data_IF_896969172144
#
_entry.id   IF_896969172144
#
_cell.length_a   1.000
_cell.length_b   1.000
_cell.length_c   1.000
_cell.angle_alpha   90.00
_cell.angle_beta   90.00
_cell.angle_gamma   90.00
#
_symmetry.space_group_name_H-M   'P 1'
#
loop_
_entity.id
_entity.type
_entity.pdbx_description
1 polymer ?
#
# COMPACT_ATOMS: atom_id res chain seq x y z
N UNK A 1 19.03 9.40 -15.43
CA UNK A 1 18.56 8.89 -16.32
C UNK A 1 16.99 8.04 -15.64
N UNK A 2 15.65 8.23 -15.94
CA UNK A 2 14.92 7.39 -15.83
C UNK A 2 14.70 5.92 -15.52
N UNK A 3 14.83 5.08 -14.64
CA UNK A 3 15.10 3.61 -14.83
C UNK A 3 13.19 3.01 -14.02
N UNK A 4 13.42 1.66 -14.49
CA UNK A 4 11.88 1.23 -13.92
C UNK A 4 12.95 0.06 -12.85
N UNK A 5 12.22 -0.08 -11.90
CA UNK A 5 12.45 -1.00 -10.80
C UNK A 5 11.50 -2.63 -11.09
N UNK A 6 11.65 -3.38 -12.52
CA UNK A 6 11.25 -4.50 -12.75
C UNK A 6 11.31 -5.14 -11.60
N UNK A 7 12.08 -5.19 -10.45
CA UNK A 7 11.91 -6.10 -9.48
C UNK A 7 11.04 -5.96 -7.97
N UNK A 8 10.34 -4.13 -8.49
CA UNK A 8 9.30 -4.45 -7.26
C UNK A 8 7.88 -3.88 -8.03
N UNK A 9 6.92 -4.42 -7.23
CA UNK A 9 5.69 -3.43 -7.41
C UNK A 9 4.99 -3.12 -5.60
N UNK A 10 4.52 -1.89 -6.15
CA UNK A 10 4.05 -1.44 -4.91
C UNK A 10 2.16 -1.37 -4.70
N UNK A 11 1.55 -1.79 -4.15
CA UNK A 11 0.35 -1.66 -4.48
C UNK A 11 -0.62 -1.42 -2.83
N UNK A 12 -1.65 -0.79 -2.98
CA UNK A 12 -2.52 -0.83 -2.38
C UNK A 12 -3.68 -1.59 -1.99
N UNK A 13 -3.97 -2.17 -1.17
CA UNK A 13 -5.45 -3.04 -0.79
C UNK A 13 -6.60 -1.81 -0.36
N UNK A 14 -7.62 -2.17 -1.29
CA UNK A 14 -8.33 -1.27 -0.97
C UNK A 14 -9.88 -2.25 -0.53
N UNK A 15 -10.68 -2.13 0.44
CA UNK A 15 -12.07 -3.06 0.82
C UNK A 15 -12.88 -2.39 1.71
N UNK A 16 -14.43 -2.69 1.47
CA UNK A 16 -15.18 -2.67 2.58
C UNK A 16 -15.22 -3.37 3.68
N UNK A 17 -15.51 -2.72 5.00
CA UNK A 17 -15.63 -3.68 5.84
C UNK A 17 -15.56 -5.13 5.53
N UNK A 18 -15.33 -6.17 6.28
CA UNK A 18 -15.58 -7.70 5.89
C UNK A 18 -15.35 -8.20 4.38
N UNK A 19 -15.31 -7.57 3.60
CA UNK A 19 -15.06 -8.23 2.52
C UNK A 19 -13.87 -8.75 2.30
N UNK A 20 -13.07 -9.10 3.16
CA UNK A 20 -12.30 -10.08 3.48
C UNK A 20 -10.50 -9.66 3.12
N UNK A 21 -10.33 -8.36 3.36
CA UNK A 21 -8.78 -7.48 2.73
C UNK A 21 -8.20 -8.32 3.68
N UNK A 22 -8.18 -8.63 5.12
CA UNK A 22 -7.33 -8.74 6.04
C UNK A 22 -6.90 -10.50 5.77
N UNK A 23 -7.66 -11.08 5.35
CA UNK A 23 -7.81 -11.90 5.31
C UNK A 23 -6.85 -12.89 4.18
N UNK A 24 -6.92 -11.82 2.88
CA UNK A 24 -5.91 -11.81 2.00
C UNK A 24 -5.08 -11.76 1.90
N UNK A 25 -4.76 -10.40 2.84
CA UNK A 25 -3.70 -10.32 3.10
C UNK A 25 -2.18 -11.44 3.64
N UNK A 26 -3.48 -11.93 4.66
CA UNK A 26 -3.01 -13.17 5.53
C UNK A 26 -2.60 -14.23 4.80
N UNK A 27 -3.07 -14.42 3.34
CA UNK A 27 -2.79 -15.69 2.95
C UNK A 27 -1.65 -15.38 1.73
N UNK A 28 -1.97 -14.45 0.93
CA UNK A 28 -0.63 -13.73 0.48
C UNK A 28 0.43 -13.79 1.20
N UNK A 29 0.99 -13.51 2.56
CA UNK A 29 1.83 -13.79 3.55
C UNK A 29 2.46 -15.04 3.51
N UNK A 30 1.23 -15.88 3.72
CA UNK A 30 1.15 -17.75 4.02
C UNK A 30 2.08 -18.11 2.93
N UNK A 31 1.24 -18.18 1.52
CA UNK A 31 1.82 -18.61 0.43
C UNK A 31 2.75 -17.93 -0.22
N UNK A 32 3.40 -16.59 -0.02
CA UNK A 32 5.00 -16.07 -0.32
C UNK A 32 6.08 -17.11 0.48
N UNK A 33 5.71 -17.68 1.26
CA UNK A 33 6.90 -17.99 2.20
C UNK A 33 7.03 -17.11 2.73
N UNK A 34 6.89 -16.04 4.08
CA UNK A 34 7.16 -15.78 4.47
C UNK A 34 7.08 -16.42 6.37
N UNK A 35 6.36 -17.10 6.57
CA UNK A 35 6.35 -17.85 7.35
C UNK A 35 6.93 -19.31 7.17
N UNK A 36 7.54 -19.54 8.45
CA UNK A 36 8.34 -21.22 8.32
C UNK A 36 6.64 -22.18 8.12
N UNK A 37 7.34 -23.52 7.92
CA UNK A 37 6.13 -24.29 7.85
C UNK A 37 5.44 -25.08 8.88
N UNK A 38 5.83 -24.87 10.06
CA UNK A 38 5.68 -24.92 11.19
C UNK A 38 5.30 -23.54 12.28
N UNK A 39 5.11 -22.68 11.69
CA UNK A 39 4.77 -21.83 12.46
C UNK A 39 3.45 -21.44 12.45
N UNK A 40 2.95 -21.24 13.24
CA UNK A 40 1.22 -21.36 14.23
C UNK A 40 0.94 -19.63 13.59
N UNK A 41 -0.02 -19.28 12.57
CA UNK A 41 0.31 -17.87 12.44
C UNK A 41 -1.01 -17.62 13.27
N UNK A 42 -1.38 -16.66 13.80
CA UNK A 42 -2.60 -16.07 14.51
C UNK A 42 -3.27 -15.24 12.96
N UNK A 43 -5.05 -15.84 12.96
CA UNK A 43 -5.57 -15.06 12.21
C UNK A 43 -5.31 -13.82 12.59
N UNK A 44 -5.25 -13.01 11.26
CA UNK A 44 -5.21 -11.48 11.46
C UNK A 44 -3.70 -10.96 11.98
N UNK A 45 -3.01 -11.28 11.36
CA UNK A 45 -1.58 -11.14 11.82
C UNK A 45 -1.17 -9.52 11.78
N UNK A 46 -2.18 -8.56 11.05
CA UNK A 46 -1.57 -7.23 10.42
C UNK A 46 -2.48 -6.67 11.46
N UNK A 47 -4.18 -7.22 12.18
CA UNK A 47 -4.34 -6.46 12.97
C UNK A 47 -3.94 -6.55 14.29
N UNK A 48 -2.54 -5.17 14.58
CA UNK A 48 -1.61 -5.40 15.68
C UNK A 48 -2.26 -4.39 16.85
N UNK A 49 -3.43 -3.90 16.39
CA UNK A 49 -3.99 -2.76 17.11
C UNK A 49 -5.58 -3.53 18.22
N UNK A 50 -5.27 -3.59 19.53
CA UNK A 50 -6.90 -4.18 20.18
C UNK A 50 -8.06 -3.60 19.88
N UNK A 51 -8.52 -2.58 19.31
CA UNK A 51 -9.34 -1.67 18.74
C UNK A 51 -9.61 -2.48 17.17
N UNK A 52 -8.30 -2.41 17.13
CA UNK A 52 -8.92 -3.20 15.39
C UNK A 52 -9.03 -4.73 15.45
N UNK A 53 -8.64 -5.25 16.23
CA UNK A 53 -8.84 -6.52 16.57
C UNK A 53 -10.49 -6.82 16.94
N UNK A 54 -10.98 -6.08 17.82
CA UNK A 54 -12.29 -6.38 18.43
C UNK A 54 -13.38 -4.89 17.66
N UNK A 55 -12.77 -4.50 17.12
CA UNK A 55 -14.01 -3.81 15.65
C UNK A 55 -13.82 -4.42 14.33
N UNK A 56 -12.87 -5.14 14.35
CA UNK A 56 -12.21 -6.05 12.88
C UNK A 56 -12.57 -4.86 12.08
N UNK A 57 -12.12 -3.68 11.90
CA UNK A 57 -11.79 -2.56 10.73
C UNK A 57 -9.94 -2.65 11.14
N UNK A 58 -9.47 -1.89 9.66
CA UNK A 58 -8.29 -1.23 9.57
C UNK A 58 -8.22 -0.03 10.22
N UNK A 59 -7.73 0.83 10.60
CA UNK A 59 -7.41 2.01 11.53
C UNK A 59 -6.59 2.72 10.59
N UNK A 60 -5.14 2.19 11.12
CA UNK A 60 -3.78 2.51 10.60
C UNK A 60 -3.56 1.68 9.50
N UNK A 61 -3.25 2.68 8.34
CA UNK A 61 -2.05 1.73 7.11
C UNK A 61 -1.30 0.91 7.81
N UNK A 62 -0.70 0.03 7.08
CA UNK A 62 -0.01 -1.26 7.72
C UNK A 62 1.02 -1.32 6.31
N UNK A 63 1.63 -1.74 6.65
CA UNK A 63 3.07 -1.98 5.40
C UNK A 63 3.70 -3.61 5.83
N UNK A 64 3.53 -4.21 4.52
CA UNK A 64 4.15 -5.71 4.53
C UNK A 64 5.10 -6.22 2.85
N UNK A 65 5.57 -6.77 3.03
CA UNK A 65 6.23 -7.15 1.47
C UNK A 65 6.35 -8.36 1.74
N UNK A 66 6.21 -8.77 0.35
CA UNK A 66 5.56 -10.66 -0.03
C UNK A 66 6.91 -10.53 -1.30
N UNK A 67 7.11 -11.47 -1.59
CA UNK A 67 8.38 -12.24 -2.36
C UNK A 67 7.27 -12.76 -3.69
N UNK A 68 7.73 -12.77 -4.96
CA UNK A 68 6.82 -13.87 -5.89
C UNK A 68 7.99 -13.91 -7.15
N UNK A 69 7.94 -14.79 -7.39
CA UNK A 69 9.56 -15.10 -8.98
C UNK A 69 10.14 -13.98 -9.02
N UNK A 70 10.86 -13.70 -7.96
CA UNK A 70 12.01 -12.99 -7.81
C UNK A 70 11.45 -11.29 -7.97
N UNK A 71 10.23 -11.14 -8.00
CA UNK A 71 9.59 -9.58 -7.77
C UNK A 71 9.28 -9.55 -6.06
N UNK A 72 9.43 -8.67 -5.48
CA UNK A 72 9.23 -7.43 -4.51
C UNK A 72 8.07 -7.28 -4.36
N UNK A 73 6.66 -7.09 -3.81
CA UNK A 73 5.16 -6.80 -3.73
C UNK A 73 5.13 -6.17 -2.53
N UNK A 74 5.45 -5.12 -2.65
CA UNK A 74 5.28 -3.92 -1.07
C UNK A 74 3.38 -3.58 -1.10
N UNK A 75 3.15 -3.94 -0.07
CA UNK A 75 1.30 -4.24 0.43
C UNK A 75 1.14 -3.12 1.13
N UNK A 76 0.49 -2.15 1.08
CA UNK A 76 0.16 -1.19 1.98
C UNK A 76 -1.61 -1.59 2.25
N UNK A 77 -1.37 -2.18 3.59
CA UNK A 77 -3.22 -2.52 4.03
C UNK A 77 -3.53 -0.89 4.64
N UNK A 78 -4.68 -0.42 3.65
CA UNK A 78 -5.39 0.91 4.09
C UNK A 78 -7.01 0.95 4.61
N UNK A 79 -6.85 1.70 5.51
CA UNK A 79 -8.31 1.93 6.15
C UNK A 79 -8.83 2.17 4.83
N UNK A 80 -10.66 1.13 5.31
CA UNK A 80 -11.67 1.04 4.73
C UNK A 80 -12.76 2.17 4.36
N UNK A 81 -12.48 2.96 5.65
CA UNK A 81 -13.69 3.88 6.40
C UNK A 81 -13.18 5.25 5.67
N UNK A 82 -14.25 6.28 5.08
CA UNK A 82 -13.94 7.35 4.58
C UNK A 82 -13.73 8.44 5.23
N UNK A 83 -14.12 8.48 6.80
CA UNK A 83 -13.46 8.95 7.99
C UNK A 83 -12.00 9.17 8.19
N UNK A 84 -10.89 8.39 7.07
CA UNK A 84 -9.70 8.49 7.08
C UNK A 84 -9.22 8.78 6.01
N UNK A 85 -9.54 9.42 5.56
CA UNK A 85 -9.57 10.46 3.85
C UNK A 85 -8.58 10.36 3.74
N UNK A 86 -7.09 11.32 4.74
CA UNK A 86 -6.21 12.15 4.42
C UNK A 86 -5.43 10.51 4.42
N UNK A 87 -5.42 10.25 5.09
CA UNK A 87 -4.46 8.71 5.66
C UNK A 87 -4.27 7.61 4.21
N UNK A 88 -5.80 7.56 3.48
CA UNK A 88 -5.90 7.03 2.06
C UNK A 88 -5.31 7.81 1.50
N UNK A 89 -5.43 9.11 1.15
CA UNK A 89 -4.61 9.56 -0.10
C UNK A 89 -2.93 9.80 -0.13
N UNK A 90 -2.65 9.89 1.09
CA UNK A 90 -1.31 9.87 1.16
C UNK A 90 -0.85 8.13 0.77
N UNK A 91 -1.38 7.17 1.16
CA UNK A 91 -0.83 5.67 0.92
C UNK A 91 -1.40 5.62 -0.82
N UNK A 92 -2.09 5.97 -1.16
CA UNK A 92 -2.15 5.89 -2.59
C UNK A 92 -1.19 6.82 -3.86
N UNK A 93 -0.46 7.59 -2.94
CA UNK A 93 0.72 8.59 -3.72
C UNK A 93 1.91 7.69 -3.72
N UNK A 94 2.49 6.83 -2.22
CA UNK A 94 3.11 5.51 -2.16
C UNK A 94 2.79 4.01 -3.46
N UNK A 95 1.79 4.27 -4.11
CA UNK A 95 1.77 2.63 -4.95
C UNK A 95 1.94 3.22 -6.19
N UNK A 96 2.04 2.29 -6.83
CA UNK A 96 1.61 2.16 -8.35
C UNK A 96 0.50 1.24 -9.01
N UNK A 97 -0.09 0.45 -8.16
CA UNK A 97 -1.75 0.25 -8.56
C UNK A 97 -2.60 -0.19 -7.24
N UNK A 98 -3.54 -0.51 -7.79
CA UNK A 98 -4.76 -0.89 -6.02
C UNK A 98 -5.48 -2.51 -7.06
N UNK A 99 -5.14 -3.27 -6.09
CA UNK A 99 -6.14 -4.39 -5.37
C UNK A 99 -7.51 -4.08 -4.68
N UNK A 100 -9.15 -3.78 -5.55
CA UNK A 100 -9.92 -3.55 -4.71
C UNK A 100 -10.90 -4.77 -4.53
N UNK A 101 -10.56 -4.89 -3.40
CA UNK A 101 -11.44 -6.27 -2.83
C UNK A 101 -12.96 -6.31 -2.33
N UNK A 102 -13.52 -6.88 -3.12
CA UNK A 102 -15.51 -7.08 -3.43
C UNK A 102 -15.41 -8.02 -3.08
N UNK A 103 -17.02 -8.40 -1.94
CA UNK A 103 -17.67 -9.49 -1.86
C UNK A 103 -18.48 -10.23 -2.79
N UNK A 104 -18.02 -11.21 -3.20
CA UNK A 104 -18.71 -11.72 -4.19
C UNK A 104 -20.34 -11.84 -4.33
N UNK A 105 -21.03 -11.64 -2.54
CA UNK A 105 -22.36 -11.62 -2.59
C UNK A 105 -22.77 -10.00 -2.89
N UNK A 106 -21.90 -9.27 -1.22
CA UNK A 106 -22.35 -8.23 -1.18
C UNK A 106 -22.58 -6.90 -2.34
N UNK A 107 -21.45 -7.47 -3.13
CA UNK A 107 -20.72 -6.58 -4.79
C UNK A 107 -20.47 -5.28 -3.91
N UNK A 108 -20.59 -4.19 -4.85
CA UNK A 108 -19.93 -2.96 -4.48
C UNK A 108 -20.37 -2.37 -3.58
N UNK A 109 -20.15 -1.88 -2.76
CA UNK A 109 -20.00 -0.90 -1.38
C UNK A 109 -20.05 0.65 -1.65
N UNK A 110 -20.85 1.22 -1.00
CA UNK A 110 -21.27 3.26 -1.08
C UNK A 110 -19.65 3.62 -0.70
N UNK A 111 -19.50 2.72 0.72
CA UNK A 111 -17.77 3.00 1.38
C UNK A 111 -16.87 3.16 0.80
N UNK A 112 -16.50 2.49 -0.32
CA UNK A 112 -15.40 1.67 -1.15
C UNK A 112 -15.54 3.13 -2.54
N UNK A 113 -16.48 3.37 -2.48
CA UNK A 113 -16.46 4.78 -3.78
C UNK A 113 -15.81 5.93 -3.64
N UNK A 114 -15.46 6.26 -2.10
CA UNK A 114 -14.34 7.53 -1.73
C UNK A 114 -12.96 6.85 -2.01
N UNK A 115 -12.10 6.21 -1.44
CA UNK A 115 -11.20 5.12 -1.83
C UNK A 115 -10.90 5.01 -3.35
N UNK A 116 -11.95 4.23 -4.17
CA UNK A 116 -11.76 4.19 -5.63
C UNK A 116 -11.61 5.53 -6.14
N UNK A 117 -12.96 6.20 -6.09
CA UNK A 117 -12.50 7.64 -6.71
C UNK A 117 -10.77 8.46 -6.69
N UNK A 118 -10.57 8.33 -5.95
CA UNK A 118 -9.11 8.97 -5.26
C UNK A 118 -7.94 7.98 -5.82
N UNK A 119 -8.58 6.37 -6.11
CA UNK A 119 -7.27 6.07 -6.88
C UNK A 119 -7.79 6.17 -8.91
N UNK A 120 -8.81 6.73 -8.91
CA UNK A 120 -9.02 6.58 -10.69
C UNK A 120 -8.92 8.24 -10.35
N UNK A 121 -8.82 9.31 -9.71
CA UNK A 121 -8.33 10.69 -10.03
C UNK A 121 -6.69 10.11 -10.08
N UNK A 122 -6.08 9.81 -9.50
CA UNK A 122 -4.23 9.49 -9.10
C UNK A 122 -3.83 8.45 -10.76
N UNK A 123 -5.08 8.15 -11.21
CA UNK A 123 -4.43 7.31 -12.52
C UNK A 123 -4.05 6.11 -12.03
N UNK A 124 -4.16 5.58 -11.35
CA UNK A 124 -3.88 4.30 -10.55
C UNK A 124 -4.44 3.15 -11.34
N UNK A 125 -3.85 1.94 -11.71
CA UNK A 125 -4.58 0.73 -12.33
C UNK A 125 -5.13 -0.05 -10.73
N UNK A 126 -6.33 -0.42 -11.16
CA UNK A 126 -6.67 -1.50 -10.20
C UNK A 126 -7.06 -2.72 -10.56
N UNK A 127 -6.57 -3.60 -10.24
CA UNK A 127 -6.99 -4.83 -10.53
C UNK A 127 -8.56 -5.16 -9.23
N UNK A 128 -9.73 -5.80 -9.91
CA UNK A 128 -10.70 -5.88 -8.85
C UNK A 128 -10.63 -7.86 -8.54
N UNK A 129 -10.38 -8.10 -7.46
CA UNK A 129 -10.77 -9.20 -6.31
C UNK A 129 -11.48 -9.65 -6.15
N UNK A 130 -12.66 -10.40 -7.00
CA UNK A 130 -13.95 -10.81 -6.33
C UNK A 130 -13.76 -11.84 -5.41
N UNK A 131 -14.09 -11.30 -3.88
CA UNK A 131 -13.42 -12.41 -2.82
C UNK A 131 -14.60 -13.08 -2.36
N UNK A 132 -14.66 -14.31 -1.60
CA UNK A 132 -15.80 -15.07 -1.07
C UNK A 132 -16.94 -15.80 -1.77
N UNK A 133 -15.71 -16.64 -3.15
CA UNK A 133 -16.11 -16.87 -4.27
C UNK A 133 -17.05 -18.59 -3.80
N UNK A 134 -16.55 -18.90 -2.56
CA UNK A 134 -17.02 -20.19 -2.02
C UNK A 134 -18.22 -20.11 -1.32
N UNK A 135 -18.99 -19.11 -1.42
CA UNK A 135 -20.72 -19.27 -1.16
C UNK A 135 -21.31 -19.30 -1.39
N UNK A 136 -22.11 -20.41 -0.98
CA UNK A 136 -23.49 -20.47 -1.96
C UNK A 136 -24.08 -19.52 -2.39
N UNK A 137 -24.36 -18.17 -2.09
CA UNK A 137 -24.98 -17.16 -2.73
C UNK A 137 -24.16 -16.14 -3.22
N UNK A 138 -22.81 -16.84 -3.96
CA UNK A 138 -22.33 -16.09 -4.37
C UNK A 138 -22.42 -15.59 -5.90
N UNK A 139 -22.60 -14.48 -6.57
CA UNK A 139 -22.98 -13.94 -7.94
C UNK A 139 -22.06 -12.78 -8.44
N UNK A 140 -20.85 -13.35 -8.51
CA UNK A 140 -19.75 -12.97 -9.20
C UNK A 140 -20.34 -11.80 -10.69
N UNK A 141 -20.80 -12.84 -11.48
CA UNK A 141 -20.95 -11.81 -12.93
C UNK A 141 -21.62 -10.57 -12.11
N UNK A 142 -22.69 -10.86 -11.65
CA UNK A 142 -23.63 -9.72 -10.82
C UNK A 142 -22.66 -8.54 -10.42
N UNK A 143 -22.09 -9.09 -9.37
CA UNK A 143 -21.01 -8.17 -8.70
C UNK A 143 -19.91 -7.53 -10.06
N UNK A 144 -19.34 -7.92 -10.60
CA UNK A 144 -18.63 -7.71 -11.95
C UNK A 144 -19.34 -6.38 -12.53
N UNK A 145 -20.45 -6.49 -13.02
CA UNK A 145 -21.54 -5.28 -13.59
C UNK A 145 -21.97 -4.17 -12.59
N UNK A 146 -22.14 -4.65 -11.21
CA UNK A 146 -21.74 -3.06 -10.31
C UNK A 146 -21.17 -2.96 -9.86
N UNK A 147 -19.83 -3.39 -10.36
CA UNK A 147 -18.21 -2.55 -10.02
C UNK A 147 -18.26 -1.72 -11.12
N UNK A 148 -18.59 -2.22 -12.18
CA UNK A 148 -18.08 -1.48 -13.71
C UNK A 148 -19.01 -0.19 -13.55
N UNK A 149 -20.04 -0.68 -13.30
CA UNK A 149 -21.33 0.27 -13.16
C UNK A 149 -20.52 1.84 -11.83
N UNK A 150 -20.38 1.01 -10.99
CA UNK A 150 -19.14 2.25 -10.12
C UNK A 150 -18.39 2.98 -10.47
N UNK A 151 -17.60 2.24 -11.48
CA UNK A 151 -16.32 3.09 -12.16
C UNK A 151 -17.08 3.85 -13.16
N UNK A 152 -17.99 3.67 -13.73
CA UNK A 152 -18.56 5.03 -14.47
C UNK A 152 -19.26 5.38 -14.00
N UNK A 153 -20.09 5.80 -12.83
CA UNK A 153 -20.26 6.52 -12.10
C UNK A 153 -19.19 7.53 -11.52
N UNK A 154 -18.13 7.25 -11.26
CA UNK A 154 -16.65 7.90 -11.08
C UNK A 154 -16.22 8.46 -12.05
N UNK A 155 -16.58 8.54 -13.36
CA UNK A 155 -15.90 9.09 -14.45
C UNK A 155 -14.54 8.38 -14.53
N UNK A 156 -14.75 7.06 -14.99
CA UNK A 156 -13.29 6.14 -15.14
C UNK A 156 -13.23 5.87 -16.52
N UNK A 157 -12.14 6.29 -17.18
CA UNK A 157 -11.71 6.21 -18.65
C UNK A 157 -12.12 4.77 -18.99
N UNK A 158 -11.78 4.79 -20.23
CA UNK A 158 -11.72 3.28 -20.77
C UNK A 158 -10.87 2.63 -20.41
N UNK A 159 -9.82 2.81 -20.25
CA UNK A 159 -8.44 1.82 -20.14
C UNK A 159 -8.47 1.28 -18.54
N UNK A 160 -9.34 2.35 -17.28
CA UNK A 160 -9.85 2.10 -16.16
C UNK A 160 -10.74 1.39 -16.16
N UNK A 161 -11.53 1.34 -16.88
CA UNK A 161 -12.48 0.33 -17.26
C UNK A 161 -12.02 -1.40 -18.17
N UNK A 162 -11.04 -1.19 -18.24
CA UNK A 162 -10.83 -2.30 -18.94
C UNK A 162 -9.40 -3.11 -17.94
N UNK A 163 -9.94 -3.01 -16.90
CA UNK A 163 -9.49 -3.91 -15.66
C UNK A 163 -9.44 -4.89 -15.67
N UNK A 164 -8.50 -5.86 -15.13
CA UNK A 164 -8.60 -7.32 -14.71
C UNK A 164 -9.71 -8.03 -13.63
N UNK A 165 -9.93 -8.90 -13.66
CA UNK A 165 -10.91 -9.26 -11.97
C UNK A 165 -9.96 -10.66 -12.18
N UNK A 166 -9.85 -11.00 -11.02
CA UNK A 166 -9.69 -12.12 -10.29
C UNK A 166 -10.73 -12.67 -9.47
N UNK A 167 -10.85 -14.11 -9.51
CA UNK A 167 -11.90 -14.49 -8.65
C UNK A 167 -11.20 -14.95 -7.34
N UNK A 168 -11.46 -15.02 -6.13
CA UNK A 168 -10.43 -15.68 -5.32
C UNK A 168 -11.31 -15.96 -3.84
N UNK A 169 -11.07 -17.21 -3.22
CA UNK A 169 -11.28 -17.32 -1.87
C UNK A 169 -10.12 -16.82 -0.91
N UNK A 170 -10.08 -16.13 -0.03
CA UNK A 170 -8.76 -16.26 0.62
C UNK A 170 -8.98 -16.55 1.66
N UNK A 171 -10.47 -17.10 2.23
CA UNK A 171 -10.50 -17.86 3.23
C UNK A 171 -10.02 -19.78 2.88
N UNK A 172 -10.08 -20.14 1.98
CA UNK A 172 -10.00 -21.12 1.10
C UNK A 172 -8.37 -21.47 0.50
N UNK A 173 -7.63 -20.20 0.35
CA UNK A 173 -6.20 -20.17 -0.25
C UNK A 173 -6.11 -20.10 -1.66
N UNK A 174 -7.18 -20.54 -2.59
CA UNK A 174 -7.08 -19.60 -4.02
C UNK A 174 -7.66 -18.28 -4.74
N UNK A 175 -7.08 -18.27 -6.21
CA UNK A 175 -7.29 -17.47 -6.73
C UNK A 175 -7.68 -17.96 -8.30
N UNK A 176 -8.29 -17.84 -9.16
CA UNK A 176 -8.76 -17.82 -10.43
C UNK A 176 -8.71 -16.54 -11.24
N UNK A 177 -8.70 -16.66 -12.78
CA UNK A 177 -8.30 -15.45 -13.88
C UNK A 177 -10.10 -15.78 -14.39
N UNK A 178 -10.29 -17.48 -14.06
CA UNK A 178 -11.80 -17.83 -15.04
C UNK A 178 -12.41 -18.48 -13.83
N UNK A 179 -13.76 -18.26 -13.74
CA UNK A 179 -14.77 -19.26 -12.95
C UNK A 179 -14.43 -20.38 -12.98
N UNK A 180 -14.06 -21.42 -14.18
CA UNK A 180 -13.98 -22.39 -14.26
C UNK A 180 -12.45 -22.95 -14.45
N UNK A 181 -11.37 -22.54 -13.66
CA UNK A 181 -9.93 -22.52 -13.30
C UNK A 181 -9.92 -23.58 -12.31
N UNK A 182 -8.93 -24.04 -12.03
CA UNK A 182 -8.81 -24.65 -10.60
C UNK A 182 -8.71 -24.64 -10.00
N UNK A 183 -9.08 -24.86 -8.80
CA UNK A 183 -8.76 -23.89 -7.48
C UNK A 183 -7.70 -24.55 -6.78
N UNK A 184 -6.36 -24.14 -6.56
CA UNK A 184 -5.05 -24.21 -6.25
C UNK A 184 -4.64 -23.65 -5.51
N UNK A 185 -4.31 -22.34 -5.26
CA UNK A 185 -3.48 -21.43 -4.90
C UNK A 185 -3.83 -20.00 -5.35
N UNK A 186 -2.96 -19.07 -4.45
CA UNK A 186 -3.05 -17.46 -4.73
C UNK A 186 -2.16 -16.86 -6.31
N UNK A 187 -1.88 -17.72 -6.70
CA UNK A 187 -0.69 -17.42 -8.13
C UNK A 187 -0.98 -16.66 -8.88
N UNK A 188 -2.41 -17.12 -9.15
CA UNK A 188 -3.14 -15.86 -10.20
C UNK A 188 -3.42 -14.83 -9.91
N UNK A 189 -3.29 -14.09 -8.60
CA UNK A 189 -3.67 -12.65 -8.19
C UNK A 189 -2.12 -12.36 -8.16
N UNK A 190 -1.09 -13.15 -8.08
CA UNK A 190 0.10 -12.86 -7.74
C UNK A 190 0.86 -12.15 -9.21
N UNK A 191 0.17 -13.29 -10.12
CA UNK A 191 0.90 -13.25 -11.11
C UNK A 191 -0.37 -11.54 -11.67
N UNK A 192 -0.81 -11.50 -11.76
CA UNK A 192 -1.98 -10.82 -12.30
C UNK A 192 -1.51 -9.32 -11.74
N UNK A 193 -1.00 -9.33 -10.05
CA UNK A 193 -0.21 -7.93 -9.99
C UNK A 193 0.98 -7.75 -10.55
N UNK A 194 1.86 -9.02 -10.82
CA UNK A 194 3.37 -8.26 -11.42
C UNK A 194 3.15 -8.01 -12.70
N UNK A 195 2.33 -8.90 -13.54
CA UNK A 195 2.15 -8.51 -14.95
C UNK A 195 0.89 -7.11 -15.24
N UNK A 196 0.14 -7.07 -14.64
CA UNK A 196 -0.54 -5.61 -15.09
C UNK A 196 -0.19 -4.57 -13.76
N UNK A 197 0.33 -4.46 -12.74
CA UNK A 197 0.74 -2.94 -11.57
C UNK A 197 1.55 -2.71 -12.51
N UNK A 198 2.29 -1.29 -12.85
CA UNK A 198 3.65 -1.01 -13.10
C UNK A 198 4.54 -1.25 -12.22
N UNK A 199 5.80 -1.23 -12.73
CA UNK A 199 7.45 -1.39 -12.18
C UNK A 199 6.95 0.40 -11.31
N UNK A 200 7.81 0.56 -10.20
CA UNK A 200 7.72 2.14 -9.89
C UNK A 200 9.22 2.82 -11.05
N UNK A 201 9.39 4.14 -11.00
CA UNK A 201 10.52 4.58 -12.42
C UNK A 201 10.80 5.61 -10.99
N UNK A 202 12.30 6.30 -11.60
CA UNK A 202 12.40 6.88 -11.31
C UNK A 202 14.21 7.26 -11.29
N UNK A 203 14.95 8.34 -10.98
CA UNK A 203 16.48 8.23 -11.35
C UNK A 203 17.33 8.24 -10.37
N UNK A 204 17.94 6.96 -10.18
CA UNK A 204 18.62 6.68 -9.02
C UNK A 204 20.09 7.33 -8.94
N UNK A 205 20.38 8.24 -9.93
CA UNK A 205 21.49 9.66 -9.59
C UNK A 205 21.01 10.26 -9.59
N UNK A 206 20.09 10.43 -9.04
CA UNK A 206 19.28 12.10 -9.06
C UNK A 206 19.74 12.44 -7.67
N UNK A 207 19.10 13.58 -7.27
CA UNK A 207 19.17 13.87 -6.07
C UNK A 207 18.03 13.08 -5.13
N UNK A 208 18.28 12.38 -3.68
CA UNK A 208 17.54 12.25 -3.03
C UNK A 208 16.08 12.71 -2.99
N UNK A 209 14.90 12.25 -3.00
CA UNK A 209 13.84 12.75 -2.62
C UNK A 209 12.84 11.76 -2.45
N UNK A 210 12.12 11.78 -1.08
CA UNK A 210 11.41 11.00 0.04
C UNK A 210 10.55 11.67 0.82
N UNK A 211 9.43 11.64 0.12
CA UNK A 211 8.32 11.91 1.20
C UNK A 211 7.40 11.31 2.28
N UNK A 212 7.68 11.77 3.31
CA UNK A 212 7.42 11.38 4.50
C UNK A 212 5.47 11.21 4.69
N UNK A 213 5.00 10.24 3.92
CA UNK A 213 4.01 9.73 4.09
C UNK A 213 2.77 9.14 5.55
N UNK A 214 3.68 8.32 6.03
CA UNK A 214 2.96 7.96 7.68
C UNK A 214 4.16 7.70 8.28
N UNK A 215 3.57 7.83 10.18
CA UNK A 215 4.84 7.75 11.06
C UNK A 215 4.23 6.55 11.74
N UNK A 216 5.37 6.07 11.93
CA UNK A 216 5.39 4.69 13.67
C UNK A 216 6.34 5.22 14.62
N UNK A 217 6.10 4.93 15.42
CA UNK A 217 6.76 4.84 16.55
C UNK A 217 7.19 3.46 16.92
N UNK A 218 8.49 4.00 17.49
CA UNK A 218 9.17 2.87 18.62
C UNK A 218 9.97 3.37 19.66
N UNK A 219 9.61 2.55 20.82
CA UNK A 219 9.81 3.29 21.89
C UNK A 219 11.66 3.61 22.23
N UNK A 220 12.55 2.32 21.26
CA UNK A 220 13.97 2.78 21.68
C UNK A 220 14.52 3.49 20.16
N UNK A 221 13.96 3.82 19.66
CA UNK A 221 14.46 4.52 18.11
C UNK A 221 13.89 6.03 17.88
N UNK A 222 12.46 6.00 18.87
CA UNK A 222 11.53 7.12 18.89
C UNK A 222 11.06 6.99 17.00
N UNK A 223 10.54 7.93 16.38
CA UNK A 223 9.64 8.45 15.69
C UNK A 223 10.46 7.82 14.26
N UNK A 224 9.52 7.04 13.51
CA UNK A 224 10.14 6.54 11.80
C UNK A 224 9.17 7.12 11.35
N UNK A 225 9.94 7.58 9.90
CA UNK A 225 9.23 8.43 8.83
C UNK A 225 8.42 7.59 8.16
N UNK A 226 7.71 7.01 7.54
CA UNK A 226 7.87 6.17 6.43
C UNK A 226 7.71 6.50 5.34
N UNK A 227 8.20 6.46 3.56
CA UNK A 227 7.84 6.57 2.37
C UNK A 227 8.38 5.88 1.50
N UNK A 228 8.12 6.43 0.10
CA UNK A 228 8.58 5.75 -1.38
C UNK A 228 9.39 6.66 -1.72
N UNK A 229 10.41 6.56 -1.79
CA UNK A 229 12.00 6.98 -2.45
C UNK A 229 11.46 7.03 -4.49
N UNK A 230 11.46 8.73 -4.20
CA UNK A 230 10.93 8.74 -5.75
C UNK A 230 12.31 8.94 -6.76
N UNK A 231 13.10 9.34 -5.99
CA UNK A 231 14.34 9.53 -6.92
C UNK A 231 15.64 9.53 -6.12
N UNK A 232 16.27 9.17 -6.52
CA UNK A 232 18.07 9.04 -5.76
C UNK A 232 18.03 7.72 -5.41
N UNK A 233 19.26 7.98 -4.20
CA UNK A 233 18.86 6.94 -2.98
C UNK A 233 19.98 7.28 -2.18
N UNK A 234 19.27 6.80 -1.29
CA UNK A 234 19.22 7.35 0.16
C UNK A 234 20.56 5.94 0.70
N UNK A 235 21.05 6.64 2.05
CA UNK A 235 21.84 5.35 2.59
C UNK A 235 21.98 5.43 4.18
N UNK A 236 22.25 5.05 4.91
CA UNK A 236 22.69 4.97 6.55
C UNK A 236 23.74 5.59 6.58
N UNK A 237 23.86 7.00 7.40
CA UNK A 237 24.67 7.29 8.07
C UNK A 237 24.60 9.05 6.55
N UNK A 238 24.13 9.09 6.06
CA UNK A 238 23.82 9.95 5.09
C UNK A 238 23.08 11.50 6.13
N UNK A 239 23.91 12.46 5.68
CA UNK A 239 23.24 13.99 5.59
C UNK A 239 22.50 14.60 4.93
N UNK A 240 21.26 14.70 5.24
CA UNK A 240 20.09 15.21 3.87
C UNK A 240 19.36 15.91 4.86
N UNK A 241 18.82 17.00 4.11
CA UNK A 241 17.88 18.11 4.61
C UNK A 241 16.43 17.58 4.41
N UNK A 242 15.89 18.36 5.82
CA UNK A 242 14.35 17.96 5.78
C UNK A 242 13.57 19.37 5.57
N UNK A 243 13.00 19.11 4.77
CA UNK A 243 11.79 20.16 4.13
C UNK A 243 10.27 20.28 4.18
N UNK A 244 9.74 20.98 4.19
CA UNK A 244 8.24 20.93 4.00
C UNK A 244 7.48 22.18 2.72
N UNK A 245 7.04 21.05 2.34
CA UNK A 245 6.09 22.07 0.89
C UNK A 245 5.14 23.28 1.72
N UNK A 246 4.36 23.25 2.92
CA UNK A 246 3.76 23.91 3.76
C UNK A 246 4.55 24.99 4.73
N UNK A 247 5.99 24.65 4.86
CA UNK A 247 6.29 25.30 5.80
C UNK A 247 8.03 25.52 5.21
N UNK A 248 8.03 26.54 4.47
CA UNK A 248 9.38 26.95 3.50
C UNK A 248 10.39 26.94 4.77
N UNK A 249 10.27 27.88 6.12
CA UNK A 249 10.91 28.35 6.85
C UNK A 249 11.58 26.79 7.32
N UNK A 250 10.91 25.51 7.34
CA UNK A 250 11.27 24.26 8.30
C UNK A 250 12.36 23.71 7.30
N UNK A 251 13.87 24.31 7.32
CA UNK A 251 14.82 23.54 6.64
C UNK A 251 15.67 23.09 7.87
N UNK A 252 15.93 21.42 8.11
CA UNK A 252 16.72 21.34 8.69
C UNK A 252 18.12 20.11 8.30
N UNK A 253 18.89 20.12 8.45
CA UNK A 253 20.06 19.50 7.92
C UNK A 253 20.07 18.52 9.27
N UNK A 254 19.87 17.14 9.06
CA UNK A 254 19.51 16.44 9.75
C UNK A 254 20.62 14.67 9.25
N UNK A 255 20.90 13.87 9.88
CA UNK A 255 21.20 12.01 9.48
C UNK A 255 20.72 11.05 9.23
N UNK A 256 20.23 10.49 8.63
CA UNK A 256 19.93 8.48 8.44
C UNK A 256 20.33 7.89 9.69
N UNK A 257 20.20 7.87 10.62
CA UNK A 257 20.86 6.95 11.41
C UNK A 257 20.27 5.76 11.16
N UNK A 258 19.16 4.79 11.01
CA UNK A 258 18.95 3.80 10.47
C UNK A 258 17.83 3.98 9.51
N UNK A 259 17.97 2.94 8.32
CA UNK A 259 17.17 2.97 7.81
C UNK A 259 16.24 0.87 7.59
N UNK A 260 15.24 1.07 6.85
CA UNK A 260 14.78 0.03 7.19
C UNK A 260 14.05 -0.10 5.74
N UNK A 261 13.94 -1.78 5.71
CA UNK A 261 12.82 -1.89 4.32
C UNK A 261 11.60 -2.93 5.11
N UNK A 262 10.76 -2.85 4.02
CA UNK A 262 9.93 -3.80 4.75
C UNK A 262 10.27 -5.42 4.03
N UNK A 263 9.86 -6.70 5.14
CA UNK A 263 9.98 -8.08 4.22
C UNK A 263 9.05 -8.77 5.48
N UNK A 264 7.90 -9.46 4.55
CA UNK A 264 7.04 -10.02 5.26
C UNK A 264 6.27 -8.92 6.45
N UNK A 265 6.26 -9.06 7.60
CA UNK A 265 5.45 -8.06 8.74
C UNK A 265 6.84 -7.54 9.80
N UNK A 266 8.20 -7.69 9.02
CA UNK A 266 9.04 -7.23 9.88
C UNK A 266 9.85 -6.32 9.09
N UNK A 267 10.30 -4.82 9.88
CA UNK A 267 11.47 -3.63 9.09
C UNK A 267 12.77 -4.82 9.40
N UNK A 268 13.57 -4.79 8.14
CA UNK A 268 14.66 -5.10 8.04
C UNK A 268 15.92 -3.98 8.04
N UNK A 269 17.03 -4.12 8.61
CA UNK A 269 18.02 -3.10 8.50
C UNK A 269 18.33 -3.06 6.85
N UNK A 270 18.42 -1.99 6.52
CA UNK A 270 19.53 -2.21 5.04
C UNK A 270 20.17 -1.15 5.45
N UNK A 271 21.39 -0.93 4.32
CA UNK A 271 22.44 0.05 4.01
C UNK A 271 22.19 1.04 3.61
N UNK A 272 21.64 0.55 2.28
CA UNK A 272 21.22 1.79 1.23
C UNK A 272 20.25 1.58 0.90
N UNK A 273 18.70 2.00 0.46
CA UNK A 273 17.71 2.13 -1.11
C UNK A 273 17.56 2.73 -1.86
N UNK A 274 17.13 2.60 -2.97
CA UNK A 274 17.10 3.44 -4.36
C UNK A 274 15.42 4.06 -4.49
N UNK A 275 15.27 4.35 -5.67
CA UNK A 275 14.06 4.55 -6.04
C UNK A 275 13.05 3.41 -6.08
N UNK A 276 11.35 3.67 -6.14
CA UNK A 276 10.74 2.98 -6.18
C UNK A 276 10.88 1.50 -4.34
N UNK A 277 11.53 2.22 -3.63
CA UNK A 277 11.68 1.52 -2.35
C UNK A 277 10.96 1.94 -1.69
N UNK A 278 9.69 1.23 -0.22
CA UNK A 278 9.26 1.85 0.62
C UNK A 278 10.21 1.42 1.96
N UNK A 279 10.59 2.81 2.34
CA UNK A 279 11.79 2.39 3.04
C UNK A 279 11.04 3.00 4.92
N UNK A 280 11.13 3.10 5.65
CA UNK A 280 11.12 3.43 7.41
C UNK A 280 12.63 3.82 7.32
N UNK A 281 12.87 5.47 8.03
CA UNK A 281 13.78 6.35 8.69
C UNK A 281 13.74 6.65 9.83
N UNK A 282 14.43 6.24 10.93
CA UNK A 282 14.83 6.92 11.90
C UNK A 282 15.87 7.46 12.47
N UNK A 283 16.03 8.21 13.24
CA UNK A 283 17.34 9.06 14.09
C UNK A 283 16.71 10.72 14.22
N UNK A 284 15.24 10.95 13.08
CA UNK A 284 15.01 12.15 13.22
C UNK A 284 13.76 12.55 14.15
N UNK A 285 14.09 13.20 15.60
CA UNK A 285 13.22 12.91 16.38
C UNK A 285 11.97 13.86 15.74
N UNK A 286 11.56 15.10 15.20
CA UNK A 286 10.94 16.07 14.95
C UNK A 286 10.38 15.91 13.35
N UNK A 287 10.55 14.66 12.78
CA UNK A 287 9.87 14.05 11.95
C UNK A 287 8.78 13.95 11.54
N UNK A 288 7.59 14.64 10.83
CA UNK A 288 6.32 14.52 10.60
C UNK A 288 5.60 14.35 8.96
N UNK A 289 4.94 13.65 9.11
CA UNK A 289 4.23 13.33 7.56
C UNK A 289 3.84 14.93 6.71
N UNK A 290 4.64 14.47 6.00
CA UNK A 290 4.24 15.61 4.57
C UNK A 290 6.20 16.07 4.67
N UNK A 291 6.63 15.95 5.68
CA UNK A 291 8.41 15.90 5.21
C UNK A 291 8.96 15.51 4.57
N UNK A 292 9.65 16.30 3.64
CA UNK A 292 10.45 15.59 2.32
C UNK A 292 11.73 15.50 2.95
N UNK A 293 12.45 14.43 3.18
CA UNK A 293 14.22 14.02 2.78
C UNK A 293 14.56 14.50 1.30
N UNK A 294 15.26 15.22 1.49
CA UNK A 294 16.24 15.94 0.06
C UNK A 294 17.55 16.06 -0.27
N UNK A 295 18.17 16.21 -0.98
CA UNK A 295 19.53 16.34 -0.80
C UNK A 295 20.02 18.28 -0.17
N UNK A 296 21.01 18.07 0.53
CA UNK A 296 21.32 18.65 1.23
C UNK A 296 22.02 20.68 0.31
N UNK A 297 22.16 19.92 -0.83
CA UNK A 297 22.79 20.80 -1.72
C UNK A 297 21.35 21.48 -2.93
N UNK A 298 20.48 20.72 -2.42
CA UNK A 298 19.32 20.84 -3.54
C UNK A 298 17.81 21.07 -2.74
N UNK A 299 17.64 21.37 -1.76
CA UNK A 299 16.73 21.00 -0.96
C UNK A 299 15.33 21.52 -1.31
N UNK A 300 14.48 20.74 -2.60
CA UNK A 300 13.19 20.36 -2.77
C UNK A 300 12.09 19.87 -2.40
N UNK A 301 11.16 20.39 -1.41
CA UNK A 301 10.14 20.16 -0.72
C UNK A 301 8.80 19.46 -1.92
N UNK A 302 8.31 18.07 -1.67
CA UNK A 302 7.37 17.16 -2.75
C UNK A 302 6.15 17.90 -1.94
N UNK A 303 5.50 18.80 -3.14
CA UNK A 303 3.83 18.72 -2.56
C UNK A 303 3.01 17.77 -2.20
N UNK A 304 2.38 17.86 -0.84
CA UNK A 304 1.67 17.33 -0.61
C UNK A 304 0.35 17.71 0.12
N UNK A 305 -1.13 16.79 0.34
CA UNK A 305 -2.23 17.73 0.85
C UNK A 305 -2.08 17.69 2.47
N UNK A 306 -2.22 19.00 3.26
CA UNK A 306 -1.93 19.18 4.29
C UNK A 306 -3.43 18.54 4.79
N UNK A 307 -3.11 18.08 6.07
CA UNK A 307 -4.73 17.03 6.76
C UNK A 307 -4.91 18.45 7.57
N UNK A 308 -6.53 18.53 7.35
CA UNK A 308 -7.00 19.02 8.54
C UNK A 308 -6.46 18.52 9.96
N UNK A 309 -6.66 19.67 10.41
CA UNK A 309 -6.58 20.44 11.68
C UNK A 309 -7.86 19.34 12.10
N UNK A 310 -7.40 18.75 13.52
CA UNK A 310 -8.96 17.97 14.00
C UNK A 310 -9.64 19.10 14.44
N UNK A 311 -10.76 19.20 14.14
CA UNK A 311 -12.16 19.69 14.52
C UNK A 311 -12.29 19.95 16.33
N UNK A 312 -11.81 18.95 17.48
CA UNK A 312 -12.18 19.13 18.29
C UNK A 312 -11.05 18.20 19.06
N UNK A 313 -9.89 19.21 19.83
CA UNK A 313 -9.39 18.45 20.61
C UNK A 313 -9.69 18.40 22.32
N UNK A 314 -9.83 16.99 22.27
CA UNK A 314 -10.10 16.22 23.48
C UNK A 314 -8.68 16.58 24.34
#
# INVERSE_FOLDING_TARGET
MKTKREDIRNIAIIAHVDHGKTTLVDELLKQSGVFRENQEVAERVMDSNDIERERGITILSKNTAVHYKGTKINIIDTPGHADFGGEVERVLKMVNGVVLVVDAFEGAMPQTKFVLKKALELDLPVIVCINKIDRPEARPTEVIDEVLELFLELDASEEQLDCPFVYASAKSGYAMVELDDEHKDMQPLFETIVNYIPAPEGDPDADIQLLISTIDYNEYVGRIGIGKIDNGTLKVNQEVMMVNAHDPEKQKRVKINKLYEFDGLAKVEVNEATIGAIVAVSGIADIHIGDTICSVDNPVAIPFQKISEPTIAM
#
